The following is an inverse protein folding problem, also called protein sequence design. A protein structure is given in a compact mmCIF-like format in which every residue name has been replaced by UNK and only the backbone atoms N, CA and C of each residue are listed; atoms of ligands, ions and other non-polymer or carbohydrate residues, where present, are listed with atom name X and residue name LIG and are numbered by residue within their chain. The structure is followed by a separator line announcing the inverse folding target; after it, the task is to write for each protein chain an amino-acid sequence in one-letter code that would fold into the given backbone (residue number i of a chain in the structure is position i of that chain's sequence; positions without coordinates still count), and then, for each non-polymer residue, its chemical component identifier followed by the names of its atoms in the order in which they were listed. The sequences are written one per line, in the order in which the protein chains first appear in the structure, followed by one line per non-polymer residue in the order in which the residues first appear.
data_IF_406402856533
#
_entry.id   IF_406402856533
#
_cell.length_a   1.000
_cell.length_b   1.000
_cell.length_c   1.000
_cell.angle_alpha   90.00
_cell.angle_beta   90.00
_cell.angle_gamma   90.00
#
_symmetry.space_group_name_H-M   'P 1'
#
loop_
_entity.id
_entity.type
_entity.pdbx_description
1 polymer ?
#
# COMPACT_ATOMS: atom_id res chain seq x y z
N UNK A 1 -4.20 -37.10 -9.15
CA UNK A 1 -5.04 -37.50 -9.66
C UNK A 1 -6.54 -37.65 -9.32
N UNK A 2 -7.60 -37.22 -9.86
CA UNK A 2 -8.77 -37.09 -9.41
C UNK A 2 -9.86 -38.47 -10.56
N UNK A 3 -10.13 -39.32 -9.95
CA UNK A 3 -11.18 -40.44 -10.14
C UNK A 3 -12.17 -40.50 -10.54
N UNK A 4 -13.33 -40.54 -11.09
CA UNK A 4 -14.31 -40.87 -10.72
C UNK A 4 -15.22 -41.82 -11.73
N UNK A 5 -16.23 -42.62 -11.60
CA UNK A 5 -17.10 -43.77 -11.87
C UNK A 5 -18.63 -43.70 -11.89
N UNK A 6 -19.49 -43.96 -12.42
CA UNK A 6 -20.40 -44.71 -12.43
C UNK A 6 -20.76 -46.18 -11.43
N UNK A 7 -22.29 -46.00 -10.60
CA UNK A 7 -22.37 -47.17 -9.58
C UNK A 7 -23.11 -48.08 -10.35
N UNK A 8 -22.23 -49.27 -10.12
CA UNK A 8 -23.37 -50.74 -10.80
C UNK A 8 -24.20 -51.08 -9.82
N UNK A 9 -25.06 -51.08 -10.42
CA UNK A 9 -26.16 -52.49 -9.59
C UNK A 9 -25.52 -53.25 -8.25
N UNK A 10 -26.00 -52.93 -7.43
CA UNK A 10 -25.56 -54.09 -6.12
C UNK A 10 -23.67 -54.00 -5.93
N UNK A 11 -23.46 -53.20 -6.09
CA UNK A 11 -22.09 -52.56 -5.70
C UNK A 11 -21.83 -51.74 -3.92
N UNK A 12 -21.43 -51.91 -3.60
CA UNK A 12 -21.37 -51.46 -2.08
C UNK A 12 -20.22 -50.66 -1.76
N UNK A 13 -19.06 -51.43 -2.11
CA UNK A 13 -17.89 -51.07 -2.07
C UNK A 13 -16.59 -50.64 -3.54
N UNK A 14 -15.80 -50.16 -4.13
CA UNK A 14 -15.00 -50.09 -4.77
C UNK A 14 -13.46 -50.01 -4.42
N UNK A 15 -12.83 -51.11 -5.19
CA UNK A 15 -11.31 -51.46 -5.59
C UNK A 15 -10.56 -50.27 -6.09
N UNK A 16 -9.75 -49.32 -5.78
CA UNK A 16 -8.85 -48.58 -6.55
C UNK A 16 -7.61 -48.96 -7.04
N UNK A 17 -7.23 -49.51 -8.51
CA UNK A 17 -6.58 -50.34 -8.81
C UNK A 17 -5.39 -48.90 -9.57
N UNK A 18 -3.87 -48.75 -9.31
CA UNK A 18 -3.10 -48.13 -9.63
C UNK A 18 -1.79 -49.08 -10.63
N UNK A 19 -1.93 -49.07 -11.53
CA UNK A 19 -0.65 -49.56 -11.94
C UNK A 19 -0.86 -51.24 -12.00
N UNK A 20 -1.61 -51.95 -11.48
CA UNK A 20 -1.44 -53.08 -11.05
C UNK A 20 -2.02 -53.61 -9.54
N UNK A 21 -1.74 -52.56 -8.74
CA UNK A 21 -1.54 -52.18 -7.49
C UNK A 21 -3.13 -51.82 -6.83
N UNK A 22 -3.59 -52.38 -6.42
CA UNK A 22 -4.93 -51.64 -5.09
C UNK A 22 -4.32 -50.65 -4.10
N UNK A 23 -4.46 -49.57 -4.31
CA UNK A 23 -3.96 -48.43 -3.59
C UNK A 23 -5.22 -47.64 -2.98
N UNK A 24 -6.43 -48.36 -2.96
CA UNK A 24 -7.52 -47.82 -2.01
C UNK A 24 -8.77 -48.45 -1.78
N UNK A 25 -9.54 -48.59 -0.71
CA UNK A 25 -11.00 -48.99 -0.86
C UNK A 25 -11.87 -48.00 -0.76
N UNK A 26 -13.26 -47.96 -1.16
CA UNK A 26 -13.69 -46.81 -1.50
C UNK A 26 -15.16 -46.86 -1.22
N UNK A 27 -16.54 -46.97 -0.69
CA UNK A 27 -17.93 -46.73 -0.56
C UNK A 27 -18.13 -45.74 -1.58
N UNK A 28 -17.37 -44.58 -2.05
CA UNK A 28 -17.43 -43.17 -2.84
C UNK A 28 -17.33 -43.95 -4.34
N UNK A 29 -17.97 -42.69 -5.25
CA UNK A 29 -17.75 -43.56 -6.82
C UNK A 29 -16.68 -42.39 -7.52
N UNK A 30 -16.18 -41.92 -6.25
CA UNK A 30 -14.74 -40.53 -6.68
C UNK A 30 -13.50 -40.98 -5.67
N UNK A 31 -12.43 -40.75 -5.90
CA UNK A 31 -11.51 -41.25 -5.15
C UNK A 31 -9.96 -39.91 -5.91
N UNK A 32 -9.61 -39.71 -5.27
CA UNK A 32 -8.29 -38.79 -5.31
C UNK A 32 -7.14 -39.40 -4.81
N UNK A 33 -6.24 -39.82 -5.55
CA UNK A 33 -4.70 -39.85 -5.43
C UNK A 33 -3.86 -39.08 -5.42
N UNK A 34 -3.50 -38.89 -3.92
CA UNK A 34 -2.57 -37.67 -3.90
C UNK A 34 -1.22 -38.06 -3.57
N UNK A 35 -0.93 -39.41 -3.59
CA UNK A 35 0.64 -40.22 -3.80
C UNK A 35 0.64 -40.43 -5.29
N UNK A 36 1.22 -39.32 -5.65
CA UNK A 36 1.66 -39.48 -7.26
C UNK A 36 3.10 -38.56 -7.67
N UNK A 37 3.90 -38.46 -8.04
CA UNK A 37 4.85 -37.99 -8.66
C UNK A 37 4.47 -37.11 -9.97
N UNK A 38 4.57 -35.82 -9.98
CA UNK A 38 4.71 -35.05 -10.88
C UNK A 38 5.15 -35.86 -12.36
N UNK A 39 4.79 -35.64 -13.48
CA UNK A 39 5.41 -36.09 -14.76
C UNK A 39 5.17 -37.51 -15.17
N UNK A 40 4.64 -38.08 -13.97
CA UNK A 40 4.28 -39.75 -14.00
C UNK A 40 3.39 -39.80 -14.69
N UNK A 41 2.79 -40.63 -15.59
CA UNK A 41 1.84 -41.19 -15.90
C UNK A 41 1.17 -42.62 -14.78
N UNK A 42 0.19 -42.71 -14.69
CA UNK A 42 -0.49 -43.80 -14.19
C UNK A 42 -1.50 -44.11 -14.57
N UNK A 43 -2.00 -45.71 -14.62
CA UNK A 43 -2.97 -46.36 -14.87
C UNK A 43 -3.83 -46.76 -13.42
N UNK A 44 -5.28 -46.32 -14.23
CA UNK A 44 -6.39 -46.60 -13.22
C UNK A 44 -7.02 -47.57 -13.76
N UNK A 45 -7.94 -48.52 -13.34
CA UNK A 45 -8.78 -49.62 -12.92
C UNK A 45 -10.01 -49.49 -11.73
N UNK A 46 -10.92 -49.51 -11.81
CA UNK A 46 -11.80 -49.67 -10.66
C UNK A 46 -12.17 -50.96 -10.99
N UNK A 47 -12.84 -51.87 -9.72
CA UNK A 47 -13.62 -52.92 -9.36
C UNK A 47 -14.65 -52.57 -8.56
N UNK A 48 -15.71 -53.18 -8.77
CA UNK A 48 -16.98 -52.88 -7.80
C UNK A 48 -16.86 -54.36 -6.77
N UNK A 49 -17.62 -53.85 -5.59
CA UNK A 49 -17.59 -55.19 -4.37
C UNK A 49 -19.06 -55.17 -4.11
N UNK A 50 -19.72 -56.54 -3.91
CA UNK A 50 -20.87 -56.62 -3.27
C UNK A 50 -20.99 -56.73 -1.77
N UNK A 51 -21.92 -57.07 -1.44
CA UNK A 51 -22.32 -56.87 0.00
C UNK A 51 -21.99 -58.61 0.90
N UNK A 52 -21.51 -59.46 -0.28
CA UNK A 52 -20.79 -60.79 -0.10
C UNK A 52 -19.05 -61.00 0.43
N UNK A 53 -18.56 -59.17 0.00
CA UNK A 53 -17.35 -59.10 -0.57
C UNK A 53 -16.39 -60.00 -1.36
N UNK A 54 -17.40 -59.98 -2.64
CA UNK A 54 -16.95 -60.97 -4.21
C UNK A 54 -16.40 -59.59 -4.98
N UNK A 55 -15.55 -59.23 -5.49
CA UNK A 55 -14.96 -58.08 -6.35
C UNK A 55 -15.50 -58.50 -7.66
N UNK A 56 -15.98 -57.65 -9.08
CA UNK A 56 -16.49 -58.10 -9.81
C UNK A 56 -15.05 -58.00 -10.84
N UNK A 57 -15.07 -58.14 -12.14
CA UNK A 57 -13.94 -57.82 -12.77
C UNK A 57 -13.37 -56.35 -12.70
N UNK A 58 -12.41 -55.82 -13.36
CA UNK A 58 -11.74 -54.46 -13.31
C UNK A 58 -12.21 -53.91 -14.44
N UNK A 59 -12.43 -52.16 -14.62
CA UNK A 59 -12.92 -51.71 -16.03
C UNK A 59 -11.79 -51.72 -16.94
N UNK A 60 -12.20 -50.67 -17.46
CA UNK A 60 -10.96 -50.29 -18.61
C UNK A 60 -9.93 -49.78 -17.95
N UNK A 61 -8.83 -49.67 -18.94
CA UNK A 61 -7.91 -48.51 -17.77
C UNK A 61 -7.49 -47.32 -18.25
N UNK A 62 -7.88 -46.55 -17.41
CA UNK A 62 -7.74 -44.94 -17.92
C UNK A 62 -6.55 -44.70 -17.28
N UNK A 63 -5.56 -43.77 -18.27
CA UNK A 63 -4.18 -43.45 -17.84
C UNK A 63 -4.07 -42.14 -17.64
N UNK A 64 -3.69 -40.94 -16.40
CA UNK A 64 -3.82 -39.66 -16.73
C UNK A 64 -2.25 -39.44 -16.02
N UNK A 65 -1.70 -38.59 -16.87
CA UNK A 65 -0.24 -37.77 -16.19
C UNK A 65 -0.49 -37.39 -14.96
N UNK A 66 0.32 -37.14 -14.08
CA UNK A 66 0.16 -36.40 -12.68
C UNK A 66 0.92 -34.52 -13.14
N UNK A 67 -0.16 -33.89 -12.80
CA UNK A 67 0.52 -32.50 -13.09
C UNK A 67 0.94 -31.98 -11.70
N UNK A 68 2.02 -31.45 -11.82
CA UNK A 68 2.62 -30.43 -10.54
C UNK A 68 1.68 -29.42 -10.14
N UNK A 69 0.83 -29.26 -8.49
CA UNK A 69 0.49 -28.87 -8.06
C UNK A 69 0.72 -27.63 -8.03
N UNK A 70 0.13 -25.99 -8.07
CA UNK A 70 0.48 -24.87 -7.73
C UNK A 70 0.90 -24.61 -6.48
N UNK A 71 1.75 -23.52 -5.89
CA UNK A 71 2.61 -23.53 -5.08
C UNK A 71 1.15 -23.17 -3.54
N UNK A 72 1.36 -23.60 -2.51
CA UNK A 72 0.63 -23.06 -1.40
C UNK A 72 1.22 -22.02 -0.87
N UNK A 73 0.71 -20.96 0.29
CA UNK A 73 0.68 -20.06 0.86
C UNK A 73 1.04 -18.54 0.19
N UNK A 74 0.02 -18.49 -1.43
CA UNK A 74 0.27 -17.56 -2.33
C UNK A 74 -0.29 -16.39 -1.92
N UNK A 75 0.63 -15.49 -1.10
CA UNK A 75 -0.33 -14.25 -0.80
C UNK A 75 0.57 -13.00 -1.27
N UNK A 76 -0.07 -11.57 -0.89
CA UNK A 76 0.50 -10.19 -1.33
C UNK A 76 0.34 -9.53 -0.31
N UNK A 77 1.63 -8.27 -0.24
CA UNK A 77 1.82 -7.44 0.94
C UNK A 77 1.44 -6.04 -0.10
N UNK A 78 0.49 -5.06 -0.27
CA UNK A 78 0.54 -3.71 -0.57
C UNK A 78 1.18 -2.48 0.28
N UNK A 79 2.15 -1.80 -0.83
CA UNK A 79 2.21 -0.67 -0.47
C UNK A 79 2.31 0.03 -1.59
N UNK A 80 1.47 1.05 -1.55
CA UNK A 80 1.28 2.24 -2.62
C UNK A 80 0.80 1.76 -3.91
N UNK A 81 1.48 1.80 -5.01
CA UNK A 81 1.03 0.92 -6.40
C UNK A 81 2.18 0.21 -6.11
N UNK A 82 2.40 -0.84 -5.61
CA UNK A 82 3.33 -1.76 -5.68
C UNK A 82 2.67 -2.94 -4.90
N UNK A 83 2.71 -4.35 -5.45
CA UNK A 83 2.47 -5.43 -4.34
C UNK A 83 3.48 -6.34 -4.80
N UNK A 84 3.63 -6.61 -3.53
CA UNK A 84 4.64 -8.01 -3.40
C UNK A 84 4.05 -9.45 -3.07
N UNK A 85 4.57 -10.32 -3.73
CA UNK A 85 4.11 -11.71 -3.70
C UNK A 85 4.83 -12.76 -3.24
N UNK A 86 4.45 -13.46 -2.50
CA UNK A 86 4.90 -14.29 -1.88
C UNK A 86 4.66 -16.34 -2.11
N UNK A 87 4.97 -16.92 -2.50
CA UNK A 87 4.35 -18.30 -2.43
C UNK A 87 5.43 -19.27 -1.99
N UNK A 88 5.43 -20.25 -1.39
CA UNK A 88 5.97 -21.65 -0.70
C UNK A 88 6.71 -22.21 -2.29
N UNK A 89 7.96 -23.10 -1.57
CA UNK A 89 8.82 -24.03 -2.49
C UNK A 89 7.61 -25.40 -2.87
N UNK A 90 7.95 -25.42 -3.81
CA UNK A 90 7.07 -26.88 -4.43
C UNK A 90 7.88 -27.76 -4.61
N UNK A 91 8.15 -28.76 -4.01
CA UNK A 91 9.25 -30.06 -4.55
C UNK A 91 8.91 -30.59 -6.05
N UNK A 92 10.22 -30.57 -6.82
CA UNK A 92 9.99 -30.50 -8.25
C UNK A 92 9.63 -29.48 -9.28
N UNK A 93 9.09 -28.27 -8.80
CA UNK A 93 9.23 -27.34 -9.78
C UNK A 93 10.50 -26.74 -9.97
N UNK A 94 10.57 -26.32 -10.78
CA UNK A 94 11.97 -26.06 -11.53
C UNK A 94 11.54 -24.53 -11.93
N UNK A 95 10.90 -23.90 -12.23
CA UNK A 95 9.90 -22.42 -12.38
C UNK A 95 8.63 -22.16 -12.16
N UNK A 96 8.12 -21.19 -11.74
CA UNK A 96 6.97 -20.31 -11.42
C UNK A 96 6.52 -19.64 -12.41
N UNK A 97 5.39 -19.60 -12.93
CA UNK A 97 4.49 -18.44 -13.49
C UNK A 97 3.70 -17.89 -13.12
N UNK A 98 3.79 -16.91 -12.62
CA UNK A 98 3.00 -15.51 -12.51
C UNK A 98 1.73 -14.87 -13.42
N UNK A 99 0.55 -14.76 -13.35
CA UNK A 99 -0.19 -13.85 -14.07
C UNK A 99 -0.70 -12.74 -13.02
N UNK A 100 -1.06 -11.81 -13.84
CA UNK A 100 -2.04 -10.85 -13.14
C UNK A 100 -2.89 -10.74 -14.63
N UNK A 101 -4.60 -10.95 -14.17
CA UNK A 101 -5.64 -10.31 -14.79
C UNK A 101 -5.60 -11.23 -15.92
N UNK A 102 -4.75 -12.68 -15.84
CA UNK A 102 -4.80 -13.14 -17.23
C UNK A 102 -3.88 -13.13 -17.96
N UNK A 103 -2.69 -12.36 -17.56
CA UNK A 103 -1.47 -11.87 -18.67
C UNK A 103 -0.28 -12.87 -18.19
N UNK A 104 0.46 -12.85 -18.13
CA UNK A 104 2.00 -13.53 -17.62
C UNK A 104 2.94 -12.83 -17.49
N UNK A 105 3.39 -12.12 -16.02
CA UNK A 105 3.81 -11.44 -15.82
C UNK A 105 5.64 -11.54 -15.16
N UNK A 106 5.61 -12.69 -14.50
CA UNK A 106 6.83 -13.23 -14.33
C UNK A 106 6.49 -15.05 -14.88
N UNK A 107 8.25 -15.28 -15.11
CA UNK A 107 8.91 -16.51 -14.77
C UNK A 107 10.41 -16.56 -14.36
N UNK A 108 10.04 -17.75 -13.70
CA UNK A 108 11.59 -17.56 -12.85
C UNK A 108 11.07 -18.81 -11.81
N UNK A 109 12.63 -18.83 -11.04
CA UNK A 109 12.64 -19.41 -9.28
C UNK A 109 12.73 -19.29 -8.40
N UNK A 110 12.60 -17.95 -8.19
CA UNK A 110 12.45 -16.98 -7.15
C UNK A 110 10.81 -17.42 -6.28
N UNK A 111 10.92 -17.14 -5.09
CA UNK A 111 9.49 -18.00 -3.90
C UNK A 111 8.70 -16.16 -4.12
N UNK A 112 9.51 -15.40 -4.46
CA UNK A 112 9.11 -13.98 -4.41
C UNK A 112 8.59 -13.04 -5.45
N UNK A 113 7.89 -11.92 -5.73
CA UNK A 113 7.88 -11.14 -7.27
C UNK A 113 7.03 -9.60 -6.86
N UNK A 114 7.86 -8.48 -7.12
CA UNK A 114 7.18 -7.60 -6.81
C UNK A 114 6.77 -6.80 -7.96
N UNK A 115 5.49 -6.38 -7.81
CA UNK A 115 4.91 -6.15 -9.01
C UNK A 115 4.43 -4.46 -8.70
N UNK A 116 4.97 -3.76 -9.77
CA UNK A 116 4.96 -2.08 -9.23
C UNK A 116 4.41 -1.00 -10.34
N UNK A 117 4.68 0.19 -9.93
CA UNK A 117 4.12 1.32 -10.83
C UNK A 117 2.46 0.84 -11.42
N UNK A 118 1.63 0.23 -10.28
CA UNK A 118 0.05 -0.09 -10.90
C UNK A 118 -0.88 1.30 -10.28
N UNK A 119 -1.93 1.20 -11.07
CA UNK A 119 -2.78 1.65 -10.89
C UNK A 119 -3.12 2.21 -9.45
N UNK A 120 -3.48 3.28 -9.03
CA UNK A 120 -3.85 3.05 -7.16
C UNK A 120 -5.64 2.91 -7.23
N UNK A 121 -6.09 2.68 -6.06
CA UNK A 121 -7.70 2.47 -5.91
C UNK A 121 -7.65 0.98 -6.76
N UNK A 122 -6.79 -0.02 -7.77
CA UNK A 122 -7.38 -0.88 -8.44
C UNK A 122 -7.36 -1.93 -8.03
N UNK A 123 -7.87 -2.98 -8.28
CA UNK A 123 -8.38 -4.20 -7.84
C UNK A 123 -7.09 -5.41 -8.76
N UNK A 124 -6.38 -6.03 -8.44
CA UNK A 124 -5.97 -7.00 -9.10
C UNK A 124 -5.92 -8.33 -9.14
N UNK A 125 -6.03 -9.12 -10.07
CA UNK A 125 -6.50 -10.26 -9.95
C UNK A 125 -4.91 -11.83 -9.89
N UNK A 126 -4.25 -12.59 -9.07
CA UNK A 126 -3.09 -12.73 -9.59
C UNK A 126 -3.25 -14.27 -9.28
N UNK A 127 -2.87 -15.30 -10.21
CA UNK A 127 -2.81 -16.62 -10.24
C UNK A 127 -1.51 -17.27 -10.18
N UNK A 128 -1.03 -18.25 -9.89
CA UNK A 128 0.36 -19.09 -9.69
C UNK A 128 0.32 -20.41 -10.05
N UNK A 129 1.02 -20.80 -11.11
CA UNK A 129 1.25 -22.21 -11.48
C UNK A 129 3.05 -22.24 -11.06
N UNK A 130 2.94 -23.57 -11.29
CA UNK A 130 4.34 -24.48 -11.33
C UNK A 130 4.60 -24.95 -12.75
N UNK A 131 6.33 -24.91 -13.20
CA UNK A 131 6.53 -25.91 -14.11
C UNK A 131 7.67 -26.87 -13.64
N UNK A 132 7.39 -28.37 -13.99
CA UNK A 132 8.31 -29.30 -13.52
C UNK A 132 9.70 -29.28 -14.48
N UNK A 133 10.30 -30.59 -14.36
CA UNK A 133 11.78 -30.59 -14.37
C UNK A 133 11.70 -30.87 -16.00
N UNK A 134 10.38 -31.40 -16.90
CA UNK A 134 10.46 -31.49 -18.53
C UNK A 134 9.80 -30.39 -18.96
N UNK A 135 9.52 -29.05 -18.30
CA UNK A 135 8.91 -27.68 -18.68
C UNK A 135 7.42 -27.91 -18.99
N UNK A 136 7.03 -28.72 -18.58
CA UNK A 136 5.18 -28.63 -18.45
C UNK A 136 4.92 -28.05 -17.46
N UNK A 137 3.90 -27.20 -17.92
CA UNK A 137 2.89 -26.21 -16.47
C UNK A 137 1.45 -27.12 -15.95
N UNK A 138 1.65 -26.97 -14.69
CA UNK A 138 0.69 -27.77 -14.01
C UNK A 138 -0.39 -26.58 -13.53
N UNK A 139 -1.41 -26.73 -12.72
CA UNK A 139 -2.87 -26.04 -13.07
C UNK A 139 -2.16 -24.66 -12.25
N UNK A 140 -2.97 -23.96 -12.62
CA UNK A 140 -2.90 -21.94 -11.62
C UNK A 140 -3.90 -22.39 -10.69
N UNK A 141 -3.27 -21.89 -9.37
CA UNK A 141 -4.05 -21.70 -8.24
C UNK A 141 -5.15 -20.95 -8.46
N UNK A 142 -5.94 -20.62 -7.26
CA UNK A 142 -6.77 -19.63 -6.73
C UNK A 142 -6.36 -18.74 -7.57
N UNK A 143 -7.07 -17.66 -7.78
CA UNK A 143 -7.07 -16.31 -7.43
C UNK A 143 -7.31 -15.56 -6.99
N UNK A 144 -5.66 -15.06 -6.58
CA UNK A 144 -5.36 -13.92 -5.54
C UNK A 144 -6.16 -12.29 -5.63
N UNK A 145 -6.85 -11.96 -5.19
CA UNK A 145 -7.74 -10.34 -5.35
C UNK A 145 -7.04 -9.40 -4.29
N UNK A 146 -6.31 -8.59 -5.33
CA UNK A 146 -5.45 -7.74 -3.94
C UNK A 146 -5.92 -6.16 -4.23
N UNK A 147 -6.27 -5.55 -4.14
CA UNK A 147 -6.37 -3.96 -4.28
C UNK A 147 -5.60 -2.63 -3.78
N UNK A 148 -4.96 -2.10 -4.49
CA UNK A 148 -4.08 -1.02 -4.22
C UNK A 148 -4.71 0.20 -3.78
N UNK A 149 -3.43 0.63 -2.51
CA UNK A 149 -3.72 1.78 -2.29
C UNK A 149 -4.65 3.44 -2.77
N UNK A 150 -4.91 4.29 -2.23
CA UNK A 150 -5.60 5.26 -2.54
C UNK A 150 -4.30 6.06 -2.84
N UNK A 151 -3.88 6.91 -3.60
CA UNK A 151 -2.91 7.63 -4.31
C UNK A 151 -3.11 8.63 -3.12
N UNK A 152 -1.48 9.20 -1.98
CA UNK A 152 -1.73 9.69 -1.41
C UNK A 152 -1.31 11.73 -1.99
N UNK A 153 -1.93 12.36 -2.41
CA UNK A 153 -1.89 13.51 -3.17
C UNK A 153 -1.24 14.68 -1.85
N UNK A 154 -0.56 15.26 -2.59
CA UNK A 154 0.10 16.39 -1.97
C UNK A 154 -1.24 17.56 -1.47
N UNK A 155 -0.98 18.18 0.30
CA UNK A 155 -1.91 18.96 0.45
C UNK A 155 -2.04 19.98 -0.76
N UNK A 156 -3.29 20.49 -0.74
CA UNK A 156 -3.57 21.65 -1.37
C UNK A 156 -4.11 22.69 -0.71
N UNK A 157 -3.96 24.18 -1.36
CA UNK A 157 -4.91 25.59 -0.90
C UNK A 157 -3.76 25.53 0.60
N UNK A 158 -2.91 25.67 0.40
CA UNK A 158 -1.75 25.91 1.17
C UNK A 158 -1.97 27.49 1.64
N UNK A 159 -2.82 28.37 2.79
CA UNK A 159 -2.34 29.87 2.81
C UNK A 159 -1.61 30.19 3.82
N UNK A 160 -1.05 31.15 3.72
CA UNK A 160 -0.59 31.92 4.91
C UNK A 160 -1.18 32.82 5.68
N UNK A 161 -0.65 33.72 6.84
CA UNK A 161 -1.49 34.42 7.46
C UNK A 161 -0.84 35.02 8.21
N UNK A 162 -0.34 36.27 8.70
CA UNK A 162 0.56 37.01 9.45
C UNK A 162 0.12 37.52 10.45
N UNK A 163 1.07 37.21 11.36
CA UNK A 163 0.87 37.87 12.67
C UNK A 163 1.75 38.61 13.11
N UNK A 164 2.17 39.03 14.60
CA UNK A 164 3.15 40.15 15.13
C UNK A 164 4.40 38.72 14.62
N UNK A 165 5.38 38.34 14.44
CA UNK A 165 6.63 37.71 14.56
C UNK A 165 6.04 36.29 14.16
N UNK A 166 5.04 36.27 13.69
CA UNK A 166 4.74 34.88 13.28
C UNK A 166 3.88 34.55 11.98
N UNK A 167 3.47 33.19 11.15
CA UNK A 167 3.02 33.07 10.00
C UNK A 167 2.36 31.82 10.11
N UNK A 168 1.11 31.90 10.97
CA UNK A 168 -0.15 30.84 10.45
C UNK A 168 -0.06 30.08 8.93
N UNK A 169 -0.42 28.63 9.10
CA UNK A 169 -0.30 27.89 7.87
C UNK A 169 -1.90 27.57 7.99
N UNK A 170 -2.32 27.02 6.85
CA UNK A 170 -3.49 26.22 6.92
C UNK A 170 -3.96 25.52 5.49
N UNK A 171 -4.39 24.77 5.26
CA UNK A 171 -4.33 23.62 3.79
C UNK A 171 -5.17 22.68 4.31
N UNK A 172 -6.14 22.37 3.07
CA UNK A 172 -6.95 20.68 2.79
C UNK A 172 -5.75 19.36 2.85
N UNK A 173 -6.92 18.81 4.21
CA UNK A 173 -5.84 17.34 4.41
C UNK A 173 -6.36 16.19 3.65
N UNK A 174 -5.55 15.80 2.06
CA UNK A 174 -6.22 15.29 1.10
C UNK A 174 -6.24 13.42 1.62
N UNK A 175 -7.31 12.71 1.27
CA UNK A 175 -7.63 11.24 1.27
C UNK A 175 -6.45 10.47 1.71
N UNK A 176 -6.28 9.67 2.92
CA UNK A 176 -5.50 9.15 3.56
C UNK A 176 -4.45 9.54 4.42
N UNK A 177 -4.35 11.05 4.67
CA UNK A 177 -3.56 11.63 5.24
C UNK A 177 -3.78 11.40 6.81
N UNK A 178 -3.16 11.31 7.52
CA UNK A 178 -3.10 11.29 9.00
C UNK A 178 -2.32 12.42 10.02
N UNK A 179 -0.59 12.83 8.87
CA UNK A 179 -0.09 13.85 9.75
C UNK A 179 0.67 14.98 8.72
N UNK A 180 1.10 15.67 9.11
CA UNK A 180 1.74 16.48 7.68
C UNK A 180 2.81 16.94 8.30
N UNK A 181 3.88 17.55 7.23
CA UNK A 181 4.60 17.86 7.50
C UNK A 181 5.50 19.02 7.17
N UNK A 182 5.83 20.14 7.57
CA UNK A 182 6.05 21.69 7.74
C UNK A 182 7.31 21.67 7.17
N UNK A 183 7.79 22.17 6.11
CA UNK A 183 8.92 22.45 5.22
C UNK A 183 9.18 24.08 5.17
N UNK A 184 10.57 24.81 6.11
CA UNK A 184 10.23 25.86 5.41
C UNK A 184 11.68 26.20 4.28
N UNK A 185 11.69 26.92 3.66
CA UNK A 185 12.83 27.53 2.85
C UNK A 185 13.78 26.14 2.77
N UNK A 186 13.22 25.00 2.02
CA UNK A 186 13.20 23.56 1.97
C UNK A 186 14.24 22.89 3.35
N UNK A 187 13.50 23.43 4.39
CA UNK A 187 13.99 23.07 5.62
C UNK A 187 13.39 22.53 6.57
N UNK A 188 13.06 21.04 7.09
CA UNK A 188 11.99 20.49 7.80
C UNK A 188 11.97 21.12 9.18
N UNK A 189 10.83 21.88 9.32
CA UNK A 189 10.70 22.59 10.74
C UNK A 189 9.65 22.05 11.65
N UNK A 190 8.88 21.48 10.99
CA UNK A 190 8.17 20.33 12.58
C UNK A 190 6.95 19.17 11.82
N UNK A 191 5.92 18.82 12.23
CA UNK A 191 5.12 18.25 11.74
C UNK A 191 3.37 18.35 12.68
N UNK A 192 2.74 17.84 11.81
CA UNK A 192 0.83 17.98 13.19
C UNK A 192 0.50 17.23 12.42
N UNK A 193 -0.72 16.93 13.03
CA UNK A 193 -2.06 16.06 13.02
C UNK A 193 -2.70 16.88 12.45
N UNK A 194 -2.64 18.78 12.56
CA UNK A 194 -4.15 19.40 12.18
C UNK A 194 -3.31 19.90 11.08
N UNK A 195 -4.92 20.32 10.00
CA UNK A 195 -4.54 21.20 8.55
C UNK A 195 -4.06 22.47 9.10
N UNK A 196 -3.61 23.11 10.44
CA UNK A 196 -3.07 24.07 10.61
C UNK A 196 -1.87 23.73 11.25
N UNK A 197 -0.67 25.11 11.17
CA UNK A 197 0.52 25.11 11.83
C UNK A 197 0.73 27.12 12.18
N UNK A 198 1.43 27.19 13.14
CA UNK A 198 1.99 28.40 13.64
C UNK A 198 3.36 28.36 13.83
N UNK A 199 3.91 29.25 12.59
CA UNK A 199 5.93 28.96 12.70
C UNK A 199 5.82 30.17 13.46
N UNK A 200 6.37 30.64 14.90
CA UNK A 200 6.87 31.17 15.80
C UNK A 200 8.38 31.56 16.22
N UNK A 201 8.73 31.23 15.00
CA UNK A 201 10.24 31.04 14.73
C UNK A 201 10.65 32.26 13.53
N UNK A 202 10.19 33.11 13.08
CA UNK A 202 10.16 33.79 12.13
C UNK A 202 10.40 35.10 12.68
N UNK A 203 11.37 35.68 12.06
CA UNK A 203 11.82 37.33 12.18
C UNK A 203 11.53 38.45 11.38
N UNK A 204 11.13 39.79 12.03
CA UNK A 204 10.36 40.50 11.02
C UNK A 204 11.44 40.82 10.08
N UNK A 205 10.84 41.15 8.33
CA UNK A 205 11.75 41.63 7.10
C UNK A 205 11.61 40.46 6.19
N UNK A 206 12.06 39.41 6.81
CA UNK A 206 12.22 37.87 5.96
C UNK A 206 11.36 37.55 5.74
N UNK A 207 11.46 36.98 4.00
CA UNK A 207 10.41 36.45 3.50
C UNK A 207 10.45 34.78 3.61
N UNK A 208 9.42 34.12 3.86
CA UNK A 208 9.57 32.56 4.44
C UNK A 208 8.54 32.05 3.19
N UNK A 209 9.23 31.25 2.74
CA UNK A 209 8.38 29.99 1.68
C UNK A 209 8.00 28.99 2.12
N UNK A 210 6.92 28.27 2.30
CA UNK A 210 6.38 27.20 2.77
C UNK A 210 6.01 26.05 2.11
N UNK A 211 6.40 24.81 2.30
CA UNK A 211 5.71 23.72 1.54
C UNK A 211 5.22 22.35 3.03
N UNK A 212 4.16 21.47 2.13
CA UNK A 212 3.58 20.94 3.45
C UNK A 212 3.86 19.37 2.35
N UNK A 213 4.01 18.71 2.98
CA UNK A 213 3.43 16.97 2.97
C UNK A 213 2.70 16.26 3.79
N UNK A 214 1.95 15.32 3.24
CA UNK A 214 1.28 14.41 3.48
C UNK A 214 1.90 13.44 4.14
N UNK A 215 1.56 12.52 5.55
CA UNK A 215 2.11 11.28 5.89
C UNK A 215 0.69 10.73 5.78
N UNK A 216 0.53 8.71 5.38
CA UNK A 216 -0.55 8.22 5.36
C UNK A 216 -0.19 7.50 6.76
N UNK A 217 -0.99 6.51 7.90
CA UNK A 217 -0.88 5.49 8.88
C UNK A 217 0.24 4.57 8.43
N UNK A 218 1.26 4.27 6.87
CA UNK A 218 2.26 3.76 7.27
C UNK A 218 3.48 4.53 7.14
N UNK A 219 3.53 6.05 7.32
CA UNK A 219 4.61 6.81 6.99
C UNK A 219 4.98 7.20 5.69
N UNK A 220 4.22 6.60 4.49
CA UNK A 220 5.02 7.44 3.24
C UNK A 220 4.42 8.37 3.00
N UNK A 221 5.46 9.43 2.40
CA UNK A 221 4.91 10.70 1.98
C UNK A 221 4.40 10.87 0.99
N UNK A 222 3.47 12.02 0.72
CA UNK A 222 3.07 12.60 -0.63
C UNK A 222 3.99 13.41 -0.99
N UNK A 223 3.95 14.06 -2.18
CA UNK A 223 4.51 14.89 -2.88
C UNK A 223 4.42 15.76 -2.01
N UNK A 224 5.24 17.32 -2.18
CA UNK A 224 5.16 18.67 -1.35
C UNK A 224 3.92 19.06 -2.12
N UNK A 225 3.09 20.16 -0.88
CA UNK A 225 2.38 21.22 -1.40
C UNK A 225 3.23 22.88 -2.88
N UNK A 226 2.15 23.09 -3.56
CA UNK A 226 2.98 24.04 -4.27
C UNK A 226 3.17 25.45 -2.82
N UNK A 227 4.14 26.11 -3.13
CA UNK A 227 4.82 26.64 -1.77
C UNK A 227 3.36 28.18 -2.03
N UNK A 228 3.96 28.34 -0.50
CA UNK A 228 3.00 29.48 -0.22
C UNK A 228 4.25 30.35 0.36
N UNK A 229 4.40 32.07 0.36
CA UNK A 229 5.44 32.42 0.99
C UNK A 229 4.40 34.25 1.77
N UNK A 230 5.07 34.16 2.25
CA UNK A 230 4.98 35.23 3.63
C UNK A 230 6.09 35.70 3.93
N UNK A 231 6.05 36.99 5.13
CA UNK A 231 6.14 38.07 5.98
C UNK A 231 5.71 38.29 6.95
N UNK A 232 5.97 37.88 8.30
CA UNK A 232 5.87 38.33 9.63
C UNK A 232 5.44 40.17 9.41
N UNK A 233 4.33 40.01 10.65
CA UNK A 233 4.10 41.94 10.43
C UNK A 233 5.74 41.84 11.79
N UNK A 234 5.72 43.23 11.29
CA UNK A 234 6.82 44.06 12.81
C UNK A 234 5.92 43.94 14.00
N UNK A 235 6.65 43.90 14.98
CA UNK A 235 5.84 44.05 16.54
C UNK A 235 5.33 45.59 16.82
N UNK A 236 5.05 45.81 17.85
CA UNK A 236 4.51 47.41 17.80
C UNK A 236 5.28 47.91 19.23
N UNK A 237 5.88 49.49 18.83
CA UNK A 237 6.80 50.06 20.05
C UNK A 237 6.00 50.05 21.20
N UNK A 238 7.40 49.18 22.18
CA UNK A 238 7.06 49.48 23.61
C UNK A 238 7.50 50.55 24.29
N UNK A 239 7.08 50.45 25.96
CA UNK A 239 7.40 51.50 26.80
C UNK A 239 7.04 52.63 26.35
N UNK A 240 5.73 52.95 25.30
CA UNK A 240 5.46 54.37 25.13
C UNK A 240 4.80 55.00 25.68
N UNK A 241 6.03 56.21 26.49
CA UNK A 241 5.98 57.36 27.70
C UNK A 241 5.83 58.28 27.32
N UNK A 242 4.93 59.66 28.13
CA UNK A 242 5.40 61.10 27.98
C UNK A 242 5.53 61.84 29.03
N UNK A 243 6.96 62.60 28.64
CA UNK A 243 6.74 63.59 29.77
C UNK A 243 5.97 65.05 29.10
N UNK A 244 5.49 65.39 30.56
CA UNK A 244 4.90 67.09 30.35
C UNK A 244 5.89 68.23 31.04
N UNK A 245 6.24 69.31 30.15
CA UNK A 245 7.01 70.42 30.74
C UNK A 245 6.49 71.22 30.37
N UNK A 246 5.30 72.37 30.90
CA UNK A 246 5.04 73.75 30.14
C UNK A 246 3.99 73.23 28.83
N UNK A 247 4.49 73.64 27.96
CA UNK A 247 3.57 73.55 26.99
C UNK A 247 4.09 72.50 25.66
N UNK A 248 4.93 71.94 26.27
CA UNK A 248 5.71 70.82 25.49
C UNK A 248 5.55 69.38 26.29
N UNK A 249 5.45 68.44 25.21
CA UNK A 249 5.38 67.24 25.44
C UNK A 249 6.38 65.91 24.86
N UNK A 250 7.65 65.91 25.49
CA UNK A 250 8.61 64.74 25.16
C UNK A 250 7.82 63.14 25.43
N UNK A 251 7.96 62.73 24.10
CA UNK A 251 7.83 61.60 23.94
C UNK A 251 8.56 60.05 23.65
N UNK A 252 8.67 59.02 24.42
CA UNK A 252 9.96 58.11 24.15
C UNK A 252 9.12 56.94 23.51
N UNK A 253 9.57 55.71 23.18
CA UNK A 253 9.05 54.55 23.21
C UNK A 253 10.39 53.79 22.65
N UNK A 254 10.44 52.28 22.81
CA UNK A 254 11.42 51.27 22.27
C UNK A 254 11.37 51.04 20.93
N UNK A 255 12.12 50.73 20.36
CA UNK A 255 13.00 50.58 19.51
C UNK A 255 12.07 48.67 19.12
N UNK A 256 12.03 49.06 17.86
CA UNK A 256 11.43 48.01 17.36
C UNK A 256 11.88 47.06 16.35
N UNK A 257 12.36 45.81 16.39
CA UNK A 257 12.87 44.96 15.65
C UNK A 257 12.62 45.09 13.86
N UNK A 258 13.50 45.31 12.99
CA UNK A 258 12.81 45.48 11.48
C UNK A 258 11.71 46.94 11.48
N UNK A 259 11.48 47.54 11.97
CA UNK A 259 11.10 49.30 11.73
C UNK A 259 12.23 50.08 11.40
N UNK A 260 12.33 50.65 10.12
CA UNK A 260 12.91 51.46 9.87
C UNK A 260 12.98 52.70 10.34
N UNK A 261 11.17 53.20 10.38
CA UNK A 261 10.81 54.38 10.56
C UNK A 261 9.75 54.24 11.52
N UNK A 262 9.15 55.09 12.26
CA UNK A 262 8.53 55.00 13.18
C UNK A 262 7.35 56.16 12.93
N UNK A 263 5.91 55.92 13.19
CA UNK A 263 4.42 57.04 12.90
C UNK A 263 3.79 57.20 14.12
N UNK A 264 4.40 58.78 14.02
CA UNK A 264 3.53 58.61 15.42
C UNK A 264 2.42 60.15 15.28
N UNK A 265 1.07 59.31 15.41
CA UNK A 265 -0.37 60.05 15.74
C UNK A 265 -0.90 60.66 16.95
N UNK A 266 -1.49 61.83 16.72
CA UNK A 266 -1.66 62.75 17.79
C UNK A 266 -3.43 62.76 16.87
N UNK A 267 -4.71 62.56 18.07
CA UNK A 267 -6.08 62.59 17.53
C UNK A 267 -5.87 61.79 16.13
N UNK A 268 -5.45 60.70 16.01
CA UNK A 268 -5.51 60.19 15.13
C UNK A 268 -4.85 60.96 13.75
N UNK A 269 -4.27 61.85 13.78
CA UNK A 269 -3.35 62.64 12.68
C UNK A 269 -1.94 62.21 12.68
N UNK A 270 -1.39 61.94 12.05
CA UNK A 270 0.21 61.45 11.90
C UNK A 270 1.03 63.43 12.11
N UNK A 271 1.74 63.45 13.21
CA UNK A 271 2.37 63.94 13.58
C UNK A 271 3.96 64.08 13.32
N UNK A 272 4.52 62.93 13.49
CA UNK A 272 5.84 62.45 13.61
C UNK A 272 5.88 61.48 12.21
N UNK A 273 7.06 61.31 11.24
CA UNK A 273 7.55 60.12 10.51
C UNK A 273 9.40 60.10 10.28
N UNK A 274 9.74 59.04 11.09
CA UNK A 274 11.03 59.53 10.98
C UNK A 274 11.61 58.51 11.87
N UNK A 275 12.97 58.01 11.75
CA UNK A 275 13.58 56.99 12.32
C UNK A 275 14.17 57.19 13.80
#
# INVERSE_FOLDING_TARGET
IGLSWDIPYEAEQFLVVRDGDTIASTINNNYIDRNVTSGIFYCYQISAVNSFAISGPLSSTECEKALISPPSNFTGTISQDTIRLTWSNVLEANQYRLYRDGDLIYTGDALNYTDANLSFSTTYNYTISCMDNIGEEGPQSSPLELLTEVELLAPSFLNTTRYIESIGLSWDSPVGAEQFLIIRDDVLIGSTFETSYIDQTTAPNNTYCYKIAALNSNGISSPLSEPACDKPYIGTPDNFTGLISQNTIQLSWSNVEGANEFNLFRNGTAIYNGS
#
